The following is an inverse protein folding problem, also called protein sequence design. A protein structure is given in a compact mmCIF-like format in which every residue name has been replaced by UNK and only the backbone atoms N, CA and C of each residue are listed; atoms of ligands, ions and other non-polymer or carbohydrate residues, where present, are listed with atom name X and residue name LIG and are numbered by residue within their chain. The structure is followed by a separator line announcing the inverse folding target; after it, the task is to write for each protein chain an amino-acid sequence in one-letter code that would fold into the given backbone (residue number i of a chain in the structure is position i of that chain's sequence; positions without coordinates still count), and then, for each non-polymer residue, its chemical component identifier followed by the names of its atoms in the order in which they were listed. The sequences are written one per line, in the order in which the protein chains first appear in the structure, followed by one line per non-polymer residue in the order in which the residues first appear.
data_IF_034768910817
#
_entry.id   IF_034768910817
#
_cell.length_a   1.000
_cell.length_b   1.000
_cell.length_c   1.000
_cell.angle_alpha   90.00
_cell.angle_beta   90.00
_cell.angle_gamma   90.00
#
_symmetry.space_group_name_H-M   'P 1'
#
loop_
_entity.id
_entity.type
_entity.pdbx_description
1 polymer ?
#
# COMPACT_ATOMS: atom_id res chain seq x y z
N UNK A 1 1.06 -3.98 -12.01
CA UNK A 1 0.46 -3.20 -12.26
C UNK A 1 -0.27 -1.87 -11.24
N UNK A 2 -0.94 -0.35 -11.68
CA UNK A 2 -1.38 -0.07 -10.64
C UNK A 2 -2.84 -0.66 -10.11
N UNK A 3 -3.09 -1.28 -11.24
CA UNK A 3 -4.71 -1.88 -10.65
C UNK A 3 -4.61 -2.98 -9.71
N UNK A 4 -3.05 -3.79 -10.02
CA UNK A 4 -2.87 -4.71 -8.93
C UNK A 4 -2.42 -4.09 -7.73
N UNK A 5 -2.02 -3.11 -7.80
CA UNK A 5 -1.40 -2.57 -6.60
C UNK A 5 -2.64 -1.96 -5.51
N UNK A 6 -3.13 -1.09 -6.18
CA UNK A 6 -4.60 -0.60 -5.87
C UNK A 6 -5.53 -2.49 -5.20
N UNK A 7 -5.37 -3.27 -5.75
CA UNK A 7 -6.40 -4.71 -5.67
C UNK A 7 -5.25 -5.00 -4.24
N UNK A 8 -4.23 -4.86 -4.04
CA UNK A 8 -3.56 -5.52 -3.25
C UNK A 8 -3.45 -4.40 -1.65
N UNK A 9 -3.65 -3.77 -1.91
CA UNK A 9 -3.67 -2.50 -0.88
C UNK A 9 -4.76 -2.15 -0.50
N UNK A 10 -6.13 -2.33 -1.09
CA UNK A 10 -7.12 -2.27 -0.89
C UNK A 10 -7.40 -3.82 -0.20
N UNK A 11 -6.97 -4.79 -0.30
CA UNK A 11 -7.53 -6.11 0.76
C UNK A 11 -6.38 -6.06 1.83
N UNK A 12 -5.09 -4.99 1.67
CA UNK A 12 -4.46 -4.96 3.10
C UNK A 12 -4.71 -4.13 3.56
N UNK A 13 -5.65 -2.98 3.50
CA UNK A 13 -6.04 -1.93 4.08
C UNK A 13 -7.15 -2.22 4.79
N UNK A 14 -7.97 -3.24 4.56
CA UNK A 14 -9.18 -3.66 5.10
C UNK A 14 -8.93 -3.80 6.97
N UNK A 15 -9.23 -3.03 7.50
CA UNK A 15 -9.17 -2.81 9.03
C UNK A 15 -7.81 -3.09 9.15
N UNK A 16 -7.10 -2.48 8.73
CA UNK A 16 -5.68 -2.02 8.68
C UNK A 16 -5.63 -0.42 8.99
N UNK A 17 -4.35 0.12 9.02
CA UNK A 17 -3.94 1.42 9.17
C UNK A 17 -2.89 1.85 7.85
N UNK A 18 -2.97 2.98 7.25
CA UNK A 18 -2.09 3.25 6.25
C UNK A 18 -1.49 4.57 6.82
N UNK A 19 0.06 4.04 7.03
CA UNK A 19 0.99 5.25 7.63
C UNK A 19 1.34 6.23 6.35
N UNK A 20 1.42 5.66 4.96
CA UNK A 20 1.66 6.27 3.94
C UNK A 20 0.78 5.55 2.59
N UNK A 21 -0.43 6.66 2.35
CA UNK A 21 -1.39 6.17 1.49
C UNK A 21 -0.81 5.68 -0.04
N UNK A 22 -1.39 5.07 -0.92
CA UNK A 22 -1.04 4.49 -2.46
C UNK A 22 -0.82 5.78 -3.16
N UNK A 23 0.51 6.62 -3.50
CA UNK A 23 0.17 7.89 -3.89
C UNK A 23 1.95 8.08 -4.84
N UNK A 24 2.15 8.61 -5.46
CA UNK A 24 3.29 8.77 -6.16
C UNK A 24 4.31 9.81 -5.19
N UNK A 25 5.13 9.09 -4.91
CA UNK A 25 6.17 10.22 -3.67
C UNK A 25 7.20 10.52 -4.20
N UNK A 26 7.41 10.82 -5.33
CA UNK A 26 8.60 10.78 -6.13
C UNK A 26 9.56 9.76 -6.42
N UNK A 27 9.99 8.90 -5.34
CA UNK A 27 10.98 7.55 -5.41
C UNK A 27 10.17 6.72 -6.38
N UNK A 28 8.88 6.48 -6.23
CA UNK A 28 8.13 5.57 -7.44
C UNK A 28 6.97 5.69 -7.78
N UNK A 29 6.89 5.20 -9.37
CA UNK A 29 5.96 5.33 -9.90
C UNK A 29 4.41 5.25 -8.95
N UNK A 30 3.90 4.08 -7.76
CA UNK A 30 2.99 4.19 -6.30
C UNK A 30 3.70 3.41 -6.07
N UNK A 31 3.64 4.07 -4.28
CA UNK A 31 3.98 3.48 -3.27
C UNK A 31 2.93 3.40 -2.12
N UNK A 32 2.83 2.48 -0.70
CA UNK A 32 1.92 2.71 -0.44
C UNK A 32 2.26 1.69 0.90
N UNK A 33 2.93 2.03 2.33
CA UNK A 33 3.00 1.58 3.73
C UNK A 33 1.66 0.99 4.65
N UNK A 34 1.40 0.26 5.13
CA UNK A 34 0.15 0.25 5.67
C UNK A 34 0.73 -0.92 6.84
N UNK A 35 -0.11 -0.97 7.91
CA UNK A 35 -0.27 -2.03 8.64
C UNK A 35 -1.63 -2.68 8.67
N UNK A 36 -1.51 -4.03 8.22
CA UNK A 36 -2.88 -4.76 8.28
C UNK A 36 -3.83 -5.34 9.44
N UNK A 37 -4.65 -5.66 9.55
CA UNK A 37 -5.75 -6.17 10.63
C UNK A 37 -4.88 -7.02 11.40
N UNK A 38 -3.73 -7.36 11.48
CA UNK A 38 -2.97 -8.60 11.74
C UNK A 38 -1.59 -8.10 12.83
N UNK A 39 -1.73 -6.91 12.41
CA UNK A 39 -0.35 -5.74 13.06
C UNK A 39 0.61 -6.39 11.94
N UNK A 40 0.45 -6.61 10.48
CA UNK A 40 2.26 -6.77 9.64
C UNK A 40 2.10 -5.56 9.07
N UNK A 41 2.98 -5.32 9.11
CA UNK A 41 3.79 -4.03 7.79
C UNK A 41 3.85 -4.49 6.84
N UNK A 42 3.53 -3.93 5.92
CA UNK A 42 3.40 -4.07 4.27
C UNK A 42 3.93 -2.95 3.40
N UNK A 43 5.16 -2.98 2.55
CA UNK A 43 5.22 -2.04 1.98
C UNK A 43 5.31 -2.63 0.26
N UNK A 44 4.18 -1.88 -0.28
CA UNK A 44 3.85 -2.09 -1.38
C UNK A 44 4.00 -1.09 -2.61
N UNK A 45 5.54 -1.18 -3.64
CA UNK A 45 6.00 -0.33 -4.55
C UNK A 45 6.32 -0.60 -5.95
N UNK A 46 5.22 0.09 -6.89
CA UNK A 46 5.42 0.15 -8.12
C UNK A 46 6.49 0.75 -8.57
N UNK A 47 7.67 0.54 -8.87
CA UNK A 47 8.79 0.84 -9.47
C UNK A 47 8.46 1.71 -11.33
#
# INVERSE_FOLDING_TARGET
SEEELNRIVGTLGKDGAFLMPPDNYGFSRRFAWLNDRFGVSWQINLA
#
